data_IF_697651676827
#
_entry.id   IF_697651676827
#
_cell.length_a   1.000
_cell.length_b   1.000
_cell.length_c   1.000
_cell.angle_alpha   90.00
_cell.angle_beta   90.00
_cell.angle_gamma   90.00
#
_symmetry.space_group_name_H-M   'P 1'
#
loop_
_entity.id
_entity.type
_entity.pdbx_description
1 polymer ?
#
# COMPACT_ATOMS: atom_id res chain seq x y z
N UNK A 1 -10.47 -2.02 25.00
CA UNK A 1 -11.03 -1.48 23.38
C UNK A 1 -11.20 -3.24 22.85
N UNK A 2 -9.77 -3.84 22.92
CA UNK A 2 -9.73 -5.32 22.34
C UNK A 2 -11.20 -6.15 22.98
N UNK A 3 -11.20 -6.16 24.04
CA UNK A 3 -12.58 -6.90 24.52
C UNK A 3 -13.55 -6.49 24.31
N UNK A 4 -14.09 -5.16 23.73
CA UNK A 4 -15.16 -4.68 23.55
C UNK A 4 -15.29 -4.83 21.87
N UNK A 5 -14.71 -4.83 21.22
CA UNK A 5 -14.28 -5.11 19.89
C UNK A 5 -14.62 -6.95 19.98
N UNK A 6 -14.48 -7.76 20.29
CA UNK A 6 -14.72 -8.66 20.68
C UNK A 6 -16.22 -9.11 20.86
N UNK A 7 -16.43 -8.16 21.77
CA UNK A 7 -17.93 -8.33 22.47
C UNK A 7 -19.12 -7.80 21.09
N UNK A 8 -18.07 -7.40 20.16
CA UNK A 8 -19.20 -6.51 18.81
C UNK A 8 -19.36 -8.10 17.54
N UNK A 9 -18.37 -8.17 17.57
CA UNK A 9 -18.03 -9.86 17.05
C UNK A 9 -18.79 -10.54 17.56
N UNK A 10 -18.83 -11.37 18.94
CA UNK A 10 -19.56 -12.28 19.72
C UNK A 10 -20.71 -11.68 19.36
N UNK A 11 -21.42 -10.87 20.14
CA UNK A 11 -22.80 -10.15 19.24
C UNK A 11 -23.49 -10.23 17.90
N UNK A 12 -22.14 -11.03 17.03
CA UNK A 12 -22.96 -11.06 15.68
C UNK A 12 -23.32 -9.21 14.68
N UNK A 13 -22.96 -8.13 15.71
CA UNK A 13 -22.83 -7.01 15.07
C UNK A 13 -21.81 -6.49 13.88
N UNK A 14 -20.79 -7.09 14.25
CA UNK A 14 -19.45 -7.26 13.64
C UNK A 14 -18.49 -8.71 12.92
N UNK A 15 -18.71 -8.69 12.10
CA UNK A 15 -17.99 -10.08 11.38
C UNK A 15 -16.46 -10.43 11.35
N UNK A 16 -15.95 -9.12 10.79
CA UNK A 16 -14.63 -9.31 11.57
C UNK A 16 -13.91 -7.89 11.27
N UNK A 17 -13.07 -7.63 12.43
CA UNK A 17 -12.21 -6.36 12.94
C UNK A 17 -10.92 -6.28 11.82
N UNK A 18 -10.69 -4.60 11.86
CA UNK A 18 -9.47 -4.62 11.10
C UNK A 18 -8.49 -3.17 12.04
N UNK A 19 -7.13 -2.97 11.77
CA UNK A 19 -6.51 -1.65 12.04
C UNK A 19 -6.03 -1.00 11.33
N UNK A 20 -6.30 -0.14 11.50
CA UNK A 20 -6.12 1.35 10.71
C UNK A 20 -4.83 2.30 11.37
N UNK A 21 -3.84 2.76 10.49
CA UNK A 21 -3.02 3.97 10.59
C UNK A 21 -2.20 3.41 12.13
N UNK A 22 -1.39 2.51 12.42
CA UNK A 22 -0.40 1.71 13.92
C UNK A 22 0.91 1.55 13.06
N UNK A 23 1.52 1.78 13.98
CA UNK A 23 2.95 1.07 13.71
C UNK A 23 3.37 -0.38 13.90
N UNK A 24 4.04 -1.01 13.33
CA UNK A 24 4.02 -2.78 13.49
C UNK A 24 3.83 -3.11 14.67
N UNK A 25 4.42 -2.48 15.75
CA UNK A 25 4.60 -3.39 16.87
C UNK A 25 3.41 -2.84 17.74
N UNK A 26 2.37 -1.77 17.59
CA UNK A 26 1.93 -2.08 18.17
C UNK A 26 0.46 -2.72 17.48
N UNK A 27 0.57 -2.76 16.38
CA UNK A 27 -0.42 -4.14 15.74
C UNK A 27 -0.07 -5.47 16.20
N UNK A 28 1.63 -5.90 16.09
CA UNK A 28 1.90 -7.19 16.77
C UNK A 28 1.29 -7.23 17.84
N UNK A 29 1.36 -6.15 18.85
CA UNK A 29 0.67 -6.41 20.64
C UNK A 29 -0.49 -6.62 20.61
N UNK A 30 -1.60 -5.66 19.75
CA UNK A 30 -2.91 -6.03 19.60
C UNK A 30 -2.99 -7.61 18.86
N UNK A 31 -2.29 -8.50 18.31
CA UNK A 31 -2.21 -9.90 17.69
C UNK A 31 -2.35 -10.67 18.43
N UNK A 32 -1.12 -10.27 19.35
CA UNK A 32 -0.52 -11.06 20.66
C UNK A 32 -2.08 -11.46 21.77
N UNK A 33 -2.25 -10.24 22.11
CA UNK A 33 -3.31 -9.98 23.22
C UNK A 33 -4.21 -10.47 22.49
N UNK A 34 -4.83 -10.69 21.52
CA UNK A 34 -5.84 -10.90 21.02
C UNK A 34 -6.22 -12.53 21.13
N UNK A 35 -5.00 -12.83 20.59
CA UNK A 35 -4.20 -14.75 20.45
C UNK A 35 -4.14 -15.06 22.20
N UNK A 36 -3.27 -14.44 22.74
CA UNK A 36 -3.42 -15.02 24.20
C UNK A 36 -4.59 -15.16 24.92
N UNK A 37 -5.66 -13.76 24.86
CA UNK A 37 -6.68 -14.16 25.13
C UNK A 37 -7.88 -14.62 24.71
N UNK A 38 -7.83 -15.37 23.86
CA UNK A 38 -8.83 -16.14 22.64
C UNK A 38 -9.70 -14.85 22.49
N UNK A 39 -9.44 -13.60 22.09
CA UNK A 39 -10.27 -12.17 21.83
C UNK A 39 -10.42 -12.83 20.12
N UNK A 40 -11.57 -12.20 19.20
CA UNK A 40 -11.35 -12.07 17.81
C UNK A 40 -10.21 -11.42 17.36
N UNK A 41 -10.07 -12.42 16.28
CA UNK A 41 -8.55 -11.82 15.61
C UNK A 41 -8.92 -10.79 14.48
N UNK A 42 -7.92 -10.08 14.29
CA UNK A 42 -7.47 -8.80 13.51
C UNK A 42 -7.57 -9.71 12.09
N UNK A 43 -8.36 -9.26 10.88
CA UNK A 43 -8.18 -9.87 9.57
C UNK A 43 -7.43 -8.92 8.29
N UNK A 44 -7.56 -7.40 8.94
CA UNK A 44 -7.06 -6.74 8.23
C UNK A 44 -6.04 -5.28 8.54
N UNK A 45 -5.36 -4.68 7.87
CA UNK A 45 -4.79 -3.27 8.07
C UNK A 45 -4.93 -2.60 7.49
N UNK A 46 -5.50 -1.25 7.97
CA UNK A 46 -5.81 -0.32 6.62
C UNK A 46 -4.54 0.52 6.57
N UNK A 47 -3.67 0.98 5.40
CA UNK A 47 -2.50 1.97 5.31
C UNK A 47 -2.61 2.32 4.01
N UNK A 48 -1.74 3.39 4.46
CA UNK A 48 -1.52 4.12 3.24
C UNK A 48 -0.47 3.48 2.69
N UNK A 49 -0.32 3.36 0.90
CA UNK A 49 0.43 2.37 0.20
C UNK A 49 0.31 3.14 -1.39
N UNK A 50 1.28 3.53 -1.60
CA UNK A 50 1.38 4.25 -2.83
C UNK A 50 2.89 3.53 -3.59
N UNK A 51 2.53 3.29 -5.36
CA UNK A 51 4.15 3.67 -5.58
C UNK A 51 5.22 4.73 -4.97
N UNK A 52 4.99 5.88 -4.94
CA UNK A 52 5.44 6.65 -4.37
C UNK A 52 6.27 6.53 -3.04
N UNK A 53 5.16 6.07 -1.57
CA UNK A 53 4.97 5.76 -0.36
C UNK A 53 4.77 4.91 -0.11
N UNK A 54 6.39 3.91 -0.31
CA UNK A 54 6.50 2.39 0.48
C UNK A 54 6.56 2.17 2.09
N UNK A 55 6.84 3.01 2.86
CA UNK A 55 7.09 3.05 3.94
C UNK A 55 6.88 2.01 4.60
N UNK A 56 5.63 1.60 4.67
CA UNK A 56 5.07 0.47 5.16
C UNK A 56 5.57 -1.06 4.76
N UNK A 57 6.54 -0.98 3.63
CA UNK A 57 7.13 -2.27 3.36
C UNK A 57 7.99 -2.95 4.13
N UNK A 58 8.58 -1.81 5.10
CA UNK A 58 9.84 -2.00 6.27
C UNK A 58 9.53 -2.75 7.00
N UNK A 59 8.54 -2.73 7.61
CA UNK A 59 7.81 -3.07 8.96
C UNK A 59 6.74 -4.08 9.08
N UNK A 60 5.68 -3.14 8.03
CA UNK A 60 3.97 -3.83 8.10
C UNK A 60 3.97 -4.73 7.11
N UNK A 61 4.50 -4.38 5.93
CA UNK A 61 4.28 -5.58 4.99
C UNK A 61 4.58 -7.19 5.74
N UNK A 62 6.03 -6.87 5.95
CA UNK A 62 6.43 -8.72 6.57
C UNK A 62 5.70 -8.74 7.76
N UNK A 63 5.11 -8.00 8.72
CA UNK A 63 4.16 -8.27 9.54
C UNK A 63 2.80 -9.03 9.23
N UNK A 64 2.36 -8.76 8.10
CA UNK A 64 0.99 -8.86 7.74
C UNK A 64 1.27 -9.96 6.96
N UNK A 65 2.30 -10.00 6.35
CA UNK A 65 2.82 -11.72 5.65
C UNK A 65 2.85 -12.70 6.98
N UNK A 66 3.50 -12.47 7.62
CA UNK A 66 3.71 -13.62 8.77
C UNK A 66 2.57 -13.64 9.53
N UNK A 67 1.58 -12.52 9.90
CA UNK A 67 0.81 -12.67 10.32
C UNK A 67 -0.91 -12.97 9.68
N UNK A 68 -0.54 -13.53 8.29
CA UNK A 68 -1.99 -13.67 7.59
C UNK A 68 -2.47 -12.30 7.31
N UNK A 69 -2.39 -11.17 7.96
CA UNK A 69 -3.21 -10.26 7.79
C UNK A 69 -3.49 -9.42 6.23
N UNK A 70 -4.69 -9.14 5.63
CA UNK A 70 -4.86 -8.10 4.51
C UNK A 70 -4.37 -7.09 4.66
N UNK A 71 -4.14 -6.38 3.87
CA UNK A 71 -3.64 -5.00 3.23
C UNK A 71 -4.71 -3.98 2.39
N UNK A 72 -5.67 -3.26 3.20
CA UNK A 72 -6.40 -2.44 2.69
C UNK A 72 -5.93 -1.02 2.79
N UNK A 73 -5.94 -0.83 1.15
CA UNK A 73 -5.14 0.44 0.74
C UNK A 73 -5.67 1.59 0.68
N UNK A 74 -5.40 2.90 1.74
CA UNK A 74 -5.96 3.88 1.00
C UNK A 74 -5.14 5.31 0.48
N UNK A 75 -5.79 6.05 -0.03
CA UNK A 75 -5.18 6.70 -0.79
C UNK A 75 -3.71 6.25 -2.08
N UNK A 76 -4.53 5.65 -2.91
CA UNK A 76 -3.54 4.58 -3.42
C UNK A 76 -3.08 5.77 -4.59
N UNK A 77 -3.81 7.15 -4.94
CA UNK A 77 -2.86 7.83 -5.75
C UNK A 77 -2.41 8.95 -5.19
N UNK A 78 -2.02 8.63 -3.64
CA UNK A 78 -1.38 10.03 -3.27
C UNK A 78 -1.99 11.48 -3.45
N UNK A 79 -3.62 10.98 -2.68
CA UNK A 79 -4.46 12.45 -2.74
C UNK A 79 -4.96 12.80 -4.28
N UNK A 80 -4.47 12.05 -5.22
CA UNK A 80 -4.76 12.75 -6.88
C UNK A 80 -3.35 13.01 -7.35
N UNK A 81 -2.27 13.18 -6.55
CA UNK A 81 -1.08 13.62 -7.23
C UNK A 81 -0.66 12.28 -8.62
N UNK A 82 -0.88 10.86 -8.28
CA UNK A 82 -0.31 10.11 -9.21
C UNK A 82 -0.99 9.74 -10.29
N UNK A 83 -2.32 10.69 -10.26
CA UNK A 83 -3.04 10.79 -11.84
C UNK A 83 -2.16 11.23 -13.13
N UNK A 84 -1.73 12.22 -12.75
CA UNK A 84 -0.66 12.72 -13.49
C UNK A 84 -0.99 14.01 -14.34
N UNK A 85 -2.36 14.49 -13.48
CA UNK A 85 -3.25 15.66 -13.69
C UNK A 85 -1.38 16.80 -12.94
N UNK A 86 -0.76 16.78 -12.19
CA UNK A 86 -0.43 18.10 -11.76
C UNK A 86 1.31 17.65 -12.32
N UNK A 87 1.63 18.97 -12.75
CA UNK A 87 3.36 19.36 -13.60
C UNK A 87 3.58 19.18 -12.44
N UNK A 88 5.57 18.98 -12.47
CA UNK A 88 6.10 18.88 -11.68
C UNK A 88 7.08 20.08 -10.93
N UNK A 89 6.55 21.46 -11.84
CA UNK A 89 6.91 22.65 -11.41
C UNK A 89 5.15 23.65 -10.98
N UNK A 90 4.32 22.73 -11.04
CA UNK A 90 2.77 23.53 -11.04
C UNK A 90 2.37 23.13 -9.65
N UNK A 91 1.16 24.04 -8.97
CA UNK A 91 0.39 24.08 -8.26
C UNK A 91 -0.60 22.75 -8.37
N UNK A 92 -0.91 22.41 -7.71
CA UNK A 92 -2.26 21.08 -8.14
C UNK A 92 -3.32 21.99 -8.40
N UNK A 93 -3.66 21.41 -9.96
CA UNK A 93 -5.06 22.21 -10.49
C UNK A 93 -6.11 22.32 -9.70
N UNK A 94 -6.78 23.24 -9.75
CA UNK A 94 -7.78 24.34 -9.39
C UNK A 94 -9.67 23.06 -8.92
N UNK A 95 -9.85 23.13 -8.12
CA UNK A 95 -10.74 21.94 -8.15
C UNK A 95 -10.17 20.41 -7.56
N UNK A 96 -9.17 20.31 -7.54
CA UNK A 96 -8.33 18.99 -7.14
C UNK A 96 -8.29 18.97 -5.00
N UNK A 97 -8.39 18.08 -4.72
CA UNK A 97 -8.12 17.63 -3.53
C UNK A 97 -6.93 18.41 -2.98
N UNK A 98 -5.69 17.84 -3.54
CA UNK A 98 -4.67 18.41 -3.35
C UNK A 98 -4.20 20.32 -3.30
N UNK A 99 -5.04 20.71 -4.00
CA UNK A 99 -5.15 22.39 -4.29
C UNK A 99 -5.51 23.13 -2.75
N UNK A 100 -6.29 22.36 -2.09
CA UNK A 100 -6.92 22.86 -0.77
C UNK A 100 -6.60 22.21 0.40
N UNK A 101 -5.94 20.74 0.05
CA UNK A 101 -5.13 19.98 1.53
C UNK A 101 -4.43 18.97 0.72
N UNK A 102 -3.09 19.47 1.12
CA UNK A 102 -2.35 18.40 0.47
C UNK A 102 -1.30 17.92 1.55
N UNK A 103 -2.34 16.31 1.35
CA UNK A 103 -2.29 15.53 2.28
C UNK A 103 -2.76 14.27 1.20
N UNK A 104 -2.30 12.88 1.34
CA UNK A 104 -1.37 12.50 2.43
C UNK A 104 0.28 13.00 1.98
N UNK A 105 1.39 13.03 2.82
CA UNK A 105 2.46 14.04 2.83
C UNK A 105 3.26 13.02 1.82
N UNK A 106 3.92 13.52 0.91
CA UNK A 106 4.39 12.38 -0.21
C UNK A 106 5.56 13.09 -0.36
N UNK A 107 6.52 12.61 -0.50
CA UNK A 107 8.02 12.91 -1.40
C UNK A 107 7.63 13.11 -2.89
N UNK A 108 7.77 14.36 -3.24
CA UNK A 108 7.32 14.71 -4.18
C UNK A 108 8.57 14.73 -5.46
N UNK A 109 9.51 14.27 -5.08
CA UNK A 109 10.48 14.47 -6.04
C UNK A 109 10.18 12.98 -6.70
N UNK A 110 10.32 11.70 -5.93
CA UNK A 110 9.97 10.20 -5.93
C UNK A 110 8.61 10.24 -6.88
N UNK A 111 7.72 10.66 -6.32
CA UNK A 111 6.53 10.44 -7.05
C UNK A 111 5.98 11.14 -8.34
N UNK A 112 7.34 12.51 -8.89
CA UNK A 112 7.16 12.95 -9.87
C UNK A 112 8.00 11.97 -11.06
N UNK A 113 9.48 11.14 -10.39
CA UNK A 113 10.43 9.97 -10.94
C UNK A 113 9.18 8.47 -11.29
N UNK A 114 8.56 8.40 -10.43
CA UNK A 114 6.96 7.82 -10.68
C UNK A 114 6.11 7.77 -11.73
N UNK A 115 5.93 8.93 -11.74
CA UNK A 115 4.89 9.89 -13.34
C UNK A 115 5.82 9.68 -14.47
N UNK A 116 6.88 9.81 -14.34
CA UNK A 116 7.98 9.81 -15.61
C UNK A 116 7.98 8.38 -16.08
N UNK A 117 8.15 7.66 -15.12
CA UNK A 117 8.49 5.95 -15.49
C UNK A 117 7.21 5.57 -15.87
N UNK A 118 6.07 5.39 -15.10
CA UNK A 118 4.48 5.47 -15.74
C UNK A 118 3.85 5.68 -17.09
N UNK A 119 4.26 6.91 -17.35
CA UNK A 119 3.72 6.96 -18.32
C UNK A 119 3.97 6.94 -20.08
N UNK A 120 5.34 5.94 -19.89
CA UNK A 120 5.86 5.38 -21.41
C UNK A 120 4.67 4.02 -21.20
N UNK A 121 4.68 3.63 -19.71
CA UNK A 121 3.89 2.20 -20.01
C UNK A 121 2.33 2.58 -20.23
N UNK A 122 2.16 3.35 -19.35
CA UNK A 122 0.38 3.75 -19.77
C UNK A 122 0.33 3.82 -20.92
N UNK A 123 1.64 4.73 -22.02
CA UNK A 123 1.29 5.09 -23.40
C UNK A 123 1.22 3.75 -24.05
N UNK A 124 1.61 2.59 -24.16
CA UNK A 124 1.97 0.83 -24.15
C UNK A 124 0.94 0.28 -24.53
N UNK A 125 -0.16 0.44 -23.09
CA UNK A 125 -1.32 0.04 -22.19
C UNK A 125 -2.42 0.53 -23.23
N UNK A 126 -2.29 1.72 -23.91
CA UNK A 126 -3.27 2.82 -23.78
C UNK A 126 -4.08 2.90 -22.79
N UNK A 127 -3.80 2.92 -21.67
CA UNK A 127 -4.59 3.59 -20.58
C UNK A 127 -4.24 4.66 -19.85
N UNK A 128 -4.67 4.85 -18.67
CA UNK A 128 -4.33 6.19 -18.09
C UNK A 128 -3.14 6.21 -16.78
N UNK A 129 -2.00 6.79 -16.53
CA UNK A 129 -0.98 6.90 -15.52
C UNK A 129 -1.82 6.29 -14.05
N UNK A 130 -3.19 6.91 -13.78
CA UNK A 130 -3.65 6.48 -12.88
C UNK A 130 -3.88 4.59 -12.70
N UNK A 131 -4.09 4.44 -13.71
CA UNK A 131 -4.83 2.69 -14.12
C UNK A 131 -3.15 2.18 -13.93
N UNK A 132 -1.93 2.64 -14.17
CA UNK A 132 -0.89 1.85 -13.89
C UNK A 132 -0.63 1.70 -12.73
N UNK A 133 -0.59 2.87 -11.67
CA UNK A 133 -0.29 3.49 -10.46
C UNK A 133 -1.41 2.36 -9.75
N UNK A 134 -2.38 2.42 -9.84
CA UNK A 134 -3.68 1.45 -9.32
C UNK A 134 -3.31 -0.14 -9.50
N UNK A 135 -2.95 -0.59 -10.57
CA UNK A 135 -2.52 -1.68 -11.22
C UNK A 135 -0.65 -2.52 -10.25
N UNK A 136 -0.28 -1.59 -10.47
CA UNK A 136 1.22 -1.52 -9.87
C UNK A 136 0.56 -2.08 -8.14
N UNK A 137 -0.25 -1.65 -7.03
CA UNK A 137 -0.96 -1.66 -6.13
C UNK A 137 -1.38 -3.70 -6.02
N UNK A 138 -2.26 -3.77 -7.28
CA UNK A 138 -2.91 -4.82 -7.07
C UNK A 138 -2.16 -5.94 -7.53
N UNK A 139 -0.92 -5.69 -7.88
CA UNK A 139 0.02 -6.48 -7.85
C UNK A 139 0.77 -7.00 -6.62
N UNK A 140 0.69 -6.36 -5.89
CA UNK A 140 1.59 -6.73 -4.41
C UNK A 140 0.59 -8.08 -3.97
N UNK A 141 1.36 -9.19 -3.47
CA UNK A 141 0.40 -10.30 -2.44
C UNK A 141 -0.24 -9.46 -1.34
N UNK A 142 -0.02 -8.89 -0.56
CA UNK A 142 -0.39 -8.43 0.22
C UNK A 142 -1.67 -7.97 0.52
N UNK A 143 -1.78 -6.64 -0.80
CA UNK A 143 -2.87 -6.21 -1.04
C UNK A 143 -3.78 -7.07 -1.17
N UNK A 144 -5.25 -6.72 -0.71
CA UNK A 144 -6.13 -7.65 -0.57
C UNK A 144 -7.53 -6.51 -1.27
N UNK A 145 -7.38 -5.28 -1.01
CA UNK A 145 -7.99 -4.16 -1.61
C UNK A 145 -7.30 -2.98 -2.24
N UNK A 146 -7.82 -2.20 -3.03
CA UNK A 146 -7.40 -0.91 -2.87
C UNK A 146 -8.71 0.24 -2.88
N UNK A 147 -8.91 1.07 -2.30
CA UNK A 147 -9.84 2.21 -1.48
C UNK A 147 -9.54 3.26 -2.34
N UNK A 148 -10.13 3.13 -3.49
CA UNK A 148 -10.59 4.61 -4.22
C UNK A 148 -11.29 5.45 -3.85
N UNK A 149 -11.24 6.69 -4.37
CA UNK A 149 -12.20 7.85 -4.81
C UNK A 149 -12.39 8.69 -6.20
N UNK A 150 -13.38 8.61 -6.25
CA UNK A 150 -13.99 9.37 -7.72
C UNK A 150 -15.00 10.41 -7.53
N UNK A 151 -14.99 11.82 -8.32
CA UNK A 151 -15.66 12.68 -8.25
C UNK A 151 -17.04 12.60 -9.37
N UNK A 152 -16.37 11.74 -10.29
CA UNK A 152 -17.18 11.81 -11.64
C UNK A 152 -17.10 10.04 -12.22
N UNK A 153 -18.17 9.74 -12.72
CA UNK A 153 -18.34 8.29 -13.37
C UNK A 153 -17.31 7.83 -14.09
N UNK A 154 -16.70 9.06 -14.95
CA UNK A 154 -15.51 8.66 -15.70
C UNK A 154 -14.23 8.61 -15.33
N UNK A 155 -14.12 8.96 -14.06
CA UNK A 155 -12.95 8.69 -12.91
C UNK A 155 -12.93 7.34 -12.23
N UNK A 156 -14.17 7.23 -12.21
CA UNK A 156 -14.49 5.94 -11.34
C UNK A 156 -14.37 5.12 -12.08
N UNK A 157 -15.03 4.82 -13.73
CA UNK A 157 -14.61 3.99 -14.47
C UNK A 157 -13.32 3.54 -14.92
N UNK A 158 -12.09 4.68 -14.95
CA UNK A 158 -11.14 5.14 -15.35
C UNK A 158 -10.48 3.90 -14.07
N UNK A 159 -10.50 4.72 -12.77
CA UNK A 159 -9.85 3.69 -11.52
C UNK A 159 -10.29 2.34 -11.51
N UNK A 160 -11.81 1.56 -12.20
CA UNK A 160 -12.00 0.25 -11.97
C UNK A 160 -11.48 -0.58 -13.22
N UNK A 161 -11.19 0.17 -14.14
CA UNK A 161 -10.19 -0.31 -14.96
C UNK A 161 -8.70 -0.98 -14.98
N UNK A 162 -8.73 -0.33 -13.96
CA UNK A 162 -6.90 -0.70 -13.48
C UNK A 162 -6.90 -2.38 -13.32
N UNK A 163 -8.33 -2.39 -12.93
CA UNK A 163 -8.11 -3.91 -12.31
C UNK A 163 -7.62 -5.46 -13.41
N UNK A 164 -8.12 -5.28 -14.70
CA UNK A 164 -7.66 -5.65 -16.01
C UNK A 164 -5.82 -5.35 -16.69
N UNK A 165 -5.70 -4.04 -16.11
CA UNK A 165 -4.09 -3.98 -16.58
C UNK A 165 -3.30 -5.27 -15.74
N UNK A 166 -3.01 -5.90 -16.61
CA UNK A 166 -1.51 -6.72 -16.58
C UNK A 166 -0.22 -6.24 -16.69
N UNK A 167 0.59 -5.93 -15.89
CA UNK A 167 1.90 -5.26 -15.90
C UNK A 167 2.67 -6.49 -15.84
N UNK A 168 3.92 -6.17 -16.70
CA UNK A 168 5.15 -7.30 -17.23
C UNK A 168 6.04 -7.57 -16.30
N UNK A 169 6.71 -8.72 -16.11
CA UNK A 169 7.85 -8.50 -14.81
C UNK A 169 9.07 -7.54 -15.05
N UNK A 170 9.04 -6.75 -16.95
CA UNK A 170 10.14 -6.08 -16.94
C UNK A 170 9.53 -4.21 -16.39
N UNK A 171 8.21 -4.44 -16.68
CA UNK A 171 7.61 -3.14 -16.16
C UNK A 171 7.78 -2.68 -14.75
N UNK A 172 6.97 -4.16 -14.46
CA UNK A 172 7.29 -4.17 -12.56
C UNK A 172 8.52 -3.37 -11.86
N UNK A 173 9.55 -4.18 -12.73
CA UNK A 173 11.06 -4.12 -12.25
C UNK A 173 11.43 -2.68 -12.52
N UNK A 174 11.46 -2.26 -13.70
CA UNK A 174 11.26 -0.76 -13.75
C UNK A 174 10.40 -0.02 -13.24
N UNK A 175 9.38 -0.13 -12.17
CA UNK A 175 8.39 0.68 -11.41
C UNK A 175 9.09 0.72 -10.09
N UNK A 176 9.38 -0.43 -9.55
CA UNK A 176 10.05 -1.14 -8.68
C UNK A 176 11.27 -0.05 -8.41
N UNK A 177 12.39 -0.04 -9.17
CA UNK A 177 13.53 0.27 -8.86
C UNK A 177 13.77 2.09 -9.00
N UNK A 178 12.57 2.50 -9.44
CA UNK A 178 12.21 4.01 -9.37
C UNK A 178 11.81 4.31 -8.69
N UNK A 179 10.73 3.84 -7.78
CA UNK A 179 10.44 3.97 -6.42
C UNK A 179 10.73 3.17 -4.86
N UNK A 180 12.16 2.79 -5.40
CA UNK A 180 12.87 2.40 -4.75
C UNK A 180 13.10 2.99 -3.10
N UNK A 181 12.90 2.61 -1.74
CA UNK A 181 12.95 3.50 -0.86
C UNK A 181 14.37 3.31 -0.59
N UNK A 182 15.42 4.14 0.47
CA UNK A 182 16.24 4.34 0.76
C UNK A 182 17.14 2.93 1.44
N UNK A 183 17.99 2.38 1.75
CA UNK A 183 17.85 1.25 3.15
C UNK A 183 18.77 1.98 4.21
N UNK A 184 17.79 1.50 5.33
CA UNK A 184 17.83 2.26 6.27
C UNK A 184 18.11 0.98 7.34
N UNK A 185 18.43 1.31 8.55
CA UNK A 185 18.94 0.20 9.85
C UNK A 185 17.39 0.17 10.46
N UNK A 186 16.58 -1.43 10.56
CA UNK A 186 17.86 -2.73 10.65
C UNK A 186 17.35 -3.06 9.18
N UNK A 187 17.11 -2.88 8.14
CA UNK A 187 16.40 -3.48 6.87
C UNK A 187 17.81 -3.79 6.19
N UNK A 188 18.73 -3.37 6.07
CA UNK A 188 19.97 -3.24 5.53
C UNK A 188 20.59 -4.85 5.79
N UNK A 189 20.45 -4.38 7.50
CA UNK A 189 21.57 -5.02 8.32
C UNK A 189 20.68 -6.82 8.23
N UNK A 190 18.91 -6.82 8.36
CA UNK A 190 18.54 -7.76 7.96
C UNK A 190 18.63 -8.73 7.12
N UNK A 191 18.89 -7.77 5.93
CA UNK A 191 18.70 -8.72 4.07
C UNK A 191 20.69 -9.08 4.32
N UNK A 192 21.39 -8.43 4.86
CA UNK A 192 22.56 -8.94 5.11
C UNK A 192 22.81 -10.47 6.26
N UNK A 193 22.09 -10.37 7.05
CA UNK A 193 22.06 -11.45 7.98
C UNK A 193 21.00 -12.79 7.30
N UNK A 194 20.32 -12.34 6.86
CA UNK A 194 19.29 -13.34 5.97
C UNK A 194 20.57 -14.14 5.32
N UNK A 195 21.03 -13.97 4.39
CA UNK A 195 21.78 -14.73 3.42
C UNK A 195 22.47 -15.68 4.83
N UNK A 196 22.98 -15.51 5.86
CA UNK A 196 23.62 -16.78 6.94
C UNK A 196 22.87 -17.10 7.41
N UNK A 197 21.19 -17.13 7.18
CA UNK A 197 19.97 -17.96 8.33
C UNK A 197 19.86 -18.97 7.27
N UNK A 198 19.58 -18.79 5.80
CA UNK A 198 19.03 -19.80 4.89
C UNK A 198 20.05 -20.86 4.90
N UNK A 199 21.49 -20.36 5.13
CA UNK A 199 22.73 -21.53 5.20
C UNK A 199 22.23 -22.58 6.33
N UNK A 200 21.89 -22.43 7.23
CA UNK A 200 22.06 -23.46 8.83
C UNK A 200 20.55 -24.43 8.19
N UNK A 201 21.32 -25.49 8.16
CA UNK A 201 20.95 -26.69 7.89
C UNK A 201 19.56 -27.29 9.37
N UNK A 202 18.61 -27.59 8.43
CA UNK A 202 17.55 -27.83 9.48
C UNK A 202 18.46 -29.19 10.18
N UNK A 203 18.27 -28.82 11.56
CA UNK A 203 18.23 -30.12 12.33
C UNK A 203 17.07 -30.80 12.50
N UNK A 204 17.64 -32.06 11.89
CA UNK A 204 16.27 -33.32 11.71
C UNK A 204 16.20 -33.73 13.71
#
# INVERSE_FOLDING_TARGET
TLESLNDMVRSGKVRYIGLCNLAAWQVMKAVAISKANGLARFQSVQAYYTIAGRELERELVPLMEDQKLGLMVWSPLAGGLLSGRTKRDGAAPEGTRRATFDFPVVDKQRAFNCLDAMQPIADAHGVSVAQIALAWLLSRPVVSSVIIGAKTIEQLNDNLASSNVKLTSDELRILDEVSQLPREYPGWMLALQGGYRAAAPTRD
#
